data_IF_681012035563
#
_entry.id   IF_681012035563
#
_cell.length_a   1.000
_cell.length_b   1.000
_cell.length_c   1.000
_cell.angle_alpha   90.00
_cell.angle_beta   90.00
_cell.angle_gamma   90.00
#
_symmetry.space_group_name_H-M   'P 1'
#
loop_
_entity.id
_entity.type
_entity.pdbx_description
1 polymer ?
#
# COMPACT_ATOMS: atom_id res chain seq x y z
N UNK A 1 -4.66 5.45 -10.45
CA UNK A 1 -3.54 4.61 -9.72
C UNK A 1 -3.12 2.97 -9.77
N UNK A 2 -2.52 2.04 -9.96
CA UNK A 2 -2.66 0.84 -9.81
C UNK A 2 -2.51 0.45 -8.60
N UNK A 3 -2.57 -0.62 -7.82
CA UNK A 3 -2.07 -1.00 -6.17
C UNK A 3 -0.57 -1.15 -6.37
N UNK A 4 0.06 -0.84 -7.38
CA UNK A 4 1.62 -1.17 -7.53
C UNK A 4 2.12 0.11 -6.88
N UNK A 5 1.36 1.21 -7.73
CA UNK A 5 2.06 2.56 -7.13
C UNK A 5 1.94 2.57 -6.42
N UNK A 6 0.27 2.45 -5.81
CA UNK A 6 0.15 2.61 -4.46
C UNK A 6 1.34 2.13 -3.36
N UNK A 7 1.84 0.91 -3.53
CA UNK A 7 2.54 0.06 -2.47
C UNK A 7 4.22 0.64 -2.32
N UNK A 8 4.32 1.31 -3.48
CA UNK A 8 5.94 1.93 -3.95
C UNK A 8 5.81 3.36 -3.18
N UNK A 9 4.79 4.05 -3.61
CA UNK A 9 4.45 5.37 -2.57
C UNK A 9 4.84 5.21 -1.12
N UNK A 10 3.64 4.24 -0.56
CA UNK A 10 3.68 4.17 0.50
C UNK A 10 5.51 3.42 1.43
N UNK A 11 5.94 2.52 0.54
CA UNK A 11 7.22 2.22 1.33
C UNK A 11 8.05 3.59 1.08
N UNK A 12 8.26 4.60 0.11
CA UNK A 12 9.08 5.38 0.24
C UNK A 12 8.47 6.42 1.13
N UNK A 13 7.26 6.75 1.16
CA UNK A 13 6.92 7.56 2.75
C UNK A 13 6.88 6.95 3.84
N UNK A 14 7.45 5.44 3.87
CA UNK A 14 7.58 5.00 5.46
C UNK A 14 9.02 5.23 5.49
N UNK A 15 9.87 4.55 4.38
CA UNK A 15 11.13 4.89 4.63
C UNK A 15 11.34 6.25 5.01
N UNK A 16 10.84 7.38 4.52
CA UNK A 16 11.15 8.65 4.73
C UNK A 16 10.74 9.18 6.11
N UNK A 17 9.86 8.55 6.58
CA UNK A 17 9.07 8.39 8.09
C UNK A 17 9.75 7.77 8.87
N UNK A 18 10.67 6.85 8.76
CA UNK A 18 11.90 6.13 9.75
C UNK A 18 13.05 6.91 9.45
N UNK A 19 13.45 7.47 8.67
CA UNK A 19 14.48 8.66 8.56
C UNK A 19 14.01 9.56 9.18
N UNK A 20 13.17 10.51 9.39
CA UNK A 20 12.83 11.36 10.16
C UNK A 20 12.27 11.10 11.67
N UNK A 21 11.84 10.20 12.18
CA UNK A 21 12.08 9.72 13.19
C UNK A 21 13.13 9.59 14.03
N UNK A 22 14.34 8.72 13.08
CA UNK A 22 15.41 8.65 13.76
C UNK A 22 15.94 9.30 13.61
N UNK A 23 16.34 10.73 12.88
CA UNK A 23 17.14 12.15 12.84
C UNK A 23 16.16 12.64 14.16
N UNK A 24 14.91 12.68 14.59
CA UNK A 24 14.49 13.36 15.18
C UNK A 24 14.53 13.17 16.98
N UNK A 25 14.72 12.08 17.03
CA UNK A 25 15.22 10.63 18.43
C UNK A 25 16.58 11.14 18.61
N UNK A 26 17.60 11.12 17.60
CA UNK A 26 19.33 11.67 17.67
C UNK A 26 19.10 13.27 18.03
N UNK A 27 18.59 13.97 17.58
CA UNK A 27 18.81 15.46 18.06
C UNK A 27 17.70 15.97 18.91
N UNK A 28 16.97 14.96 19.39
CA UNK A 28 15.89 15.65 20.52
C UNK A 28 14.99 16.43 19.73
N UNK A 29 14.61 16.66 18.49
CA UNK A 29 13.63 16.75 17.95
C UNK A 29 12.33 16.24 17.74
N UNK A 30 11.52 16.51 18.74
CA UNK A 30 10.17 15.75 19.04
C UNK A 30 9.26 16.30 17.66
N UNK A 31 9.08 17.09 17.02
CA UNK A 31 8.65 17.60 16.16
C UNK A 31 8.53 16.91 14.55
N UNK A 32 10.52 16.10 14.40
CA UNK A 32 10.41 15.94 13.57
C UNK A 32 10.67 14.31 13.53
N UNK A 33 10.21 13.52 15.00
CA UNK A 33 10.08 12.38 15.14
C UNK A 33 8.62 12.58 14.94
N UNK A 34 7.52 13.15 15.26
CA UNK A 34 6.17 13.42 15.07
C UNK A 34 5.79 13.04 14.06
N UNK A 35 6.66 13.63 13.20
CA UNK A 35 6.29 14.31 11.51
C UNK A 35 6.77 12.81 11.16
N UNK A 36 7.92 12.00 11.86
CA UNK A 36 8.20 10.99 10.81
C UNK A 36 7.58 9.82 10.76
N UNK A 37 6.46 9.64 12.23
CA UNK A 37 5.56 8.72 12.70
C UNK A 37 4.37 8.80 11.96
N UNK A 38 4.34 10.22 11.47
CA UNK A 38 2.93 10.62 10.98
C UNK A 38 3.09 10.17 9.44
N UNK A 39 4.42 9.97 8.77
CA UNK A 39 4.67 9.47 7.06
C UNK A 39 4.95 8.34 7.48
N UNK A 40 5.39 7.30 8.52
CA UNK A 40 5.27 6.04 8.13
C UNK A 40 4.17 5.43 8.39
N UNK A 41 2.92 5.99 9.18
CA UNK A 41 1.74 5.39 9.39
C UNK A 41 1.01 5.41 7.68
N UNK A 42 1.08 7.07 7.16
CA UNK A 42 0.32 7.01 6.09
C UNK A 42 0.99 6.00 4.64
N UNK A 43 2.47 5.86 4.80
CA UNK A 43 2.96 5.11 3.67
C UNK A 43 2.51 3.69 4.34
N UNK A 44 2.09 3.37 5.60
CA UNK A 44 1.94 1.96 5.73
C UNK A 44 0.16 1.86 5.15
N UNK A 45 -0.29 3.21 5.52
CA UNK A 45 -2.11 3.21 4.92
C UNK A 45 -1.94 2.97 3.29
N UNK A 46 -0.89 3.61 2.16
CA UNK A 46 -1.06 3.66 1.29
C UNK A 46 -0.47 1.69 0.90
N UNK A 47 0.20 1.15 1.46
CA UNK A 47 0.01 -0.36 1.15
C UNK A 47 -0.87 -0.91 1.43
N UNK A 48 -1.32 -0.83 2.32
CA UNK A 48 -2.86 -1.53 2.54
C UNK A 48 -3.66 -1.33 1.27
N UNK A 49 -4.16 -0.27 1.01
CA UNK A 49 -4.36 0.51 -0.30
C UNK A 49 -3.97 -0.30 -1.48
N UNK A 50 -2.96 -0.18 -1.52
CA UNK A 50 -2.07 -1.15 -3.01
C UNK A 50 -3.07 -2.52 -2.83
N UNK A 51 -2.27 -3.14 -1.99
CA UNK A 51 -2.41 -4.85 -1.46
C UNK A 51 -4.66 -4.69 -1.49
N UNK A 52 -5.05 -4.01 -1.17
CA UNK A 52 -6.59 -4.34 -1.52
C UNK A 52 -6.91 -4.03 -2.99
N UNK A 53 -6.27 -2.98 -3.89
CA UNK A 53 -6.75 -3.47 -5.23
C UNK A 53 -6.03 -4.03 -5.58
N UNK A 54 -4.35 -4.17 -5.38
CA UNK A 54 -4.41 -5.95 -6.25
C UNK A 54 -5.25 -6.98 -5.54
N UNK A 55 -5.52 -7.06 -4.62
CA UNK A 55 -6.86 -8.61 -4.14
C UNK A 55 -7.91 -8.10 -5.35
N UNK A 56 -8.71 -7.21 -5.01
CA UNK A 56 -9.90 -7.18 -5.99
C UNK A 56 -9.49 -6.99 -7.45
N UNK A 57 -8.55 -6.87 -7.96
CA UNK A 57 -8.57 -7.18 -9.16
C UNK A 57 -8.25 -8.77 -9.74
N UNK A 58 -7.45 -9.46 -8.45
CA UNK A 58 -7.11 -10.80 -8.99
C UNK A 58 -8.72 -11.18 -8.79
N UNK A 59 -9.42 -10.85 -7.95
CA UNK A 59 -10.94 -11.82 -7.46
C UNK A 59 -11.87 -11.32 -8.87
N UNK A 60 -11.52 -10.14 -9.44
CA UNK A 60 -12.63 -10.17 -10.48
C UNK A 60 -12.08 -11.12 -11.74
N UNK A 61 -10.72 -11.36 -12.20
CA UNK A 61 -10.04 -12.02 -13.30
C UNK A 61 -11.02 -13.66 -12.41
N UNK A 62 -10.50 -13.72 -11.20
CA UNK A 62 -11.00 -15.18 -11.39
C UNK A 62 -12.74 -15.08 -11.28
N UNK A 63 -13.34 -14.60 -10.85
CA UNK A 63 -14.79 -14.57 -11.24
C UNK A 63 -14.75 -14.97 -12.99
N UNK A 64 -14.37 -13.47 -13.76
CA UNK A 64 -14.66 -13.96 -15.09
C UNK A 64 -14.22 -15.21 -15.56
N UNK A 65 -13.07 -15.42 -15.35
CA UNK A 65 -12.40 -16.83 -16.12
C UNK A 65 -13.71 -17.66 -15.47
N UNK A 66 -14.36 -18.03 -14.18
CA UNK A 66 -15.04 -18.68 -13.81
C UNK A 66 -16.42 -18.79 -14.61
N UNK A 67 -17.05 -17.86 -14.98
CA UNK A 67 -18.33 -17.32 -16.02
C UNK A 67 -18.26 -17.90 -17.16
N UNK A 68 -16.84 -17.67 -18.02
CA UNK A 68 -16.40 -18.01 -19.06
C UNK A 68 -16.43 -19.21 -19.39
N UNK A 69 -15.56 -20.46 -17.74
CA UNK A 69 -15.41 -21.57 -17.87
C UNK A 69 -17.13 -22.45 -18.06
N UNK A 70 -17.99 -21.68 -17.15
CA UNK A 70 -19.28 -22.21 -17.20
C UNK A 70 -20.07 -21.62 -18.29
N UNK A 71 -20.15 -20.93 -19.41
CA UNK A 71 -20.51 -20.62 -20.90
C UNK A 71 -20.47 -21.96 -21.61
N UNK A 72 -18.77 -22.19 -21.54
CA UNK A 72 -18.26 -23.40 -22.42
C UNK A 72 -19.06 -24.29 -22.36
N UNK A 73 -19.07 -25.24 -20.99
CA UNK A 73 -19.89 -26.28 -20.66
C UNK A 73 -21.22 -26.26 -20.90
N UNK A 74 -21.80 -25.21 -20.68
CA UNK A 74 -23.43 -25.02 -21.06
C UNK A 74 -23.24 -25.38 -22.52
N UNK A 75 -22.52 -24.67 -23.27
CA UNK A 75 -23.06 -24.70 -24.87
C UNK A 75 -22.22 -26.24 -25.68
#
# INVERSE_FOLDING_TARGET
MDGKDDRREGRFDEAKGNVKEAVGDMTGDEELEAQGKKDRAKGKAKQAVGTTKEAAGKAKDAARDAVETAKDKLD
#
